data_IF_079695356579
#
_entry.id   IF_079695356579
#
_cell.length_a   1.000
_cell.length_b   1.000
_cell.length_c   1.000
_cell.angle_alpha   90.00
_cell.angle_beta   90.00
_cell.angle_gamma   90.00
#
_symmetry.space_group_name_H-M   'P 1'
#
loop_
_entity.id
_entity.type
_entity.pdbx_description
1 polymer ?
#
# COMPACT_ATOMS: atom_id res chain seq x y z
N UNK A 1 9.34 -1.30 11.75
CA UNK A 1 9.44 -2.11 9.81
C UNK A 1 8.37 -1.05 9.27
N UNK A 2 8.78 0.03 8.35
CA UNK A 2 7.58 0.85 7.94
C UNK A 2 6.77 0.16 6.75
N UNK A 3 7.00 0.43 5.59
CA UNK A 3 6.13 0.05 4.38
C UNK A 3 6.06 -1.50 4.41
N UNK A 4 7.15 -2.25 4.57
CA UNK A 4 7.40 -3.69 4.78
C UNK A 4 6.12 -4.45 5.38
N UNK A 5 5.61 -3.49 6.77
CA UNK A 5 4.46 -4.16 7.68
C UNK A 5 3.16 -3.57 6.51
N UNK A 6 2.79 -2.56 6.08
CA UNK A 6 2.10 -2.63 5.38
C UNK A 6 1.46 -3.49 4.60
N UNK A 7 2.62 -3.70 3.66
CA UNK A 7 2.48 -4.74 2.68
C UNK A 7 2.21 -5.88 2.86
N UNK A 8 3.09 -6.56 4.35
CA UNK A 8 2.88 -7.96 4.72
C UNK A 8 1.18 -8.08 5.09
N UNK A 9 0.76 -6.82 5.50
CA UNK A 9 -0.38 -6.82 6.30
C UNK A 9 -1.42 -6.73 5.26
N UNK A 10 -0.98 -6.45 4.41
CA UNK A 10 -2.26 -6.73 3.09
C UNK A 10 -2.45 -7.84 2.54
N UNK A 11 -0.76 -8.41 2.08
CA UNK A 11 -0.80 -9.07 1.59
C UNK A 11 -0.91 -10.57 2.16
N UNK A 12 -1.34 -10.33 3.60
CA UNK A 12 -1.54 -11.63 4.35
C UNK A 12 -3.04 -11.63 4.11
N UNK A 13 -3.64 -10.69 4.06
CA UNK A 13 -5.34 -10.80 3.77
C UNK A 13 -5.95 -11.43 2.37
N UNK A 14 -5.00 -10.73 1.54
CA UNK A 14 -5.22 -10.70 0.32
C UNK A 14 -5.17 -12.69 0.05
N UNK A 15 -3.83 -12.85 0.69
CA UNK A 15 -4.17 -14.99 0.77
C UNK A 15 -5.28 -15.51 1.49
N UNK A 16 -5.84 -14.81 2.67
CA UNK A 16 -6.96 -15.85 3.46
C UNK A 16 -7.95 -15.65 2.64
N UNK A 17 -8.60 -14.35 1.47
CA UNK A 17 -9.88 -13.82 1.30
C UNK A 17 -10.14 -14.11 -0.48
N UNK A 18 -8.55 -14.24 -0.85
CA UNK A 18 -8.53 -14.88 -2.33
C UNK A 18 -7.59 -15.12 -2.87
N UNK A 19 -7.01 -15.74 -3.83
CA UNK A 19 -6.09 -16.66 -4.09
C UNK A 19 -4.24 -15.44 -4.33
N UNK A 20 -4.87 -14.96 -4.21
CA UNK A 20 -3.73 -13.83 -3.46
C UNK A 20 -3.07 -12.41 -4.22
N UNK A 21 -2.16 -11.44 -4.36
CA UNK A 21 -2.08 -10.68 -4.99
C UNK A 21 -2.47 -10.61 -6.52
N UNK A 22 -3.26 -9.45 -7.14
CA UNK A 22 -3.18 -9.56 -8.60
C UNK A 22 -2.14 -8.86 -9.05
N UNK A 23 -0.86 -8.16 -8.63
CA UNK A 23 -0.16 -7.52 -9.23
C UNK A 23 0.87 -7.03 -7.07
N UNK A 24 1.95 -6.92 -7.24
CA UNK A 24 2.80 -6.01 -5.74
C UNK A 24 2.49 -5.31 -5.51
N UNK A 25 2.45 -4.83 -3.79
CA UNK A 25 1.50 -3.93 -3.56
C UNK A 25 2.64 -3.17 -3.47
N UNK A 26 2.00 -1.68 -3.77
CA UNK A 26 2.97 -0.41 -3.53
C UNK A 26 2.48 0.06 -2.32
N UNK A 27 3.62 0.38 -1.55
CA UNK A 27 3.52 0.69 0.02
C UNK A 27 4.21 1.57 -0.15
N UNK A 28 4.16 3.07 -0.01
CA UNK A 28 5.15 3.77 -0.52
C UNK A 28 4.78 5.53 0.70
N UNK A 29 5.35 5.71 1.29
CA UNK A 29 5.62 6.56 2.28
C UNK A 29 6.43 7.89 2.11
N UNK A 30 5.96 9.26 2.01
CA UNK A 30 6.65 10.34 1.73
C UNK A 30 7.31 10.43 0.03
N UNK A 31 8.49 10.68 0.07
CA UNK A 31 8.51 10.58 -1.09
C UNK A 31 8.82 9.57 -2.09
N UNK A 32 8.31 8.28 -1.47
CA UNK A 32 8.52 6.79 -2.44
C UNK A 32 7.41 7.10 -3.17
N UNK A 33 6.08 7.53 -2.65
CA UNK A 33 4.89 7.80 -3.36
C UNK A 33 5.03 8.70 -4.47
N UNK A 34 6.29 9.40 -5.19
CA UNK A 34 6.97 9.99 -6.25
C UNK A 34 7.35 8.87 -7.65
N UNK A 35 7.85 7.65 -6.44
CA UNK A 35 7.93 6.71 -7.65
C UNK A 35 6.86 5.69 -7.90
N UNK A 36 6.32 5.60 -9.36
CA UNK A 36 5.12 5.20 -9.30
C UNK A 36 4.75 3.52 -9.65
N UNK A 37 6.10 2.73 -9.44
CA UNK A 37 6.14 1.08 -8.75
C UNK A 37 7.07 1.24 -7.65
N UNK A 38 6.78 1.75 -6.92
CA UNK A 38 7.88 1.65 -6.10
C UNK A 38 7.40 0.62 -4.83
N UNK A 39 8.03 -1.35 -5.59
CA UNK A 39 7.68 -2.34 -4.96
C UNK A 39 8.69 -2.32 -4.07
N UNK A 40 9.95 -1.94 -3.70
CA UNK A 40 10.66 -2.11 -3.04
C UNK A 40 10.24 -2.33 -1.09
N UNK A 41 9.73 -1.41 -1.14
CA UNK A 41 8.64 -1.20 0.35
C UNK A 41 9.59 -1.30 1.42
N UNK A 42 10.64 -0.88 1.46
CA UNK A 42 11.53 -0.73 2.62
C UNK A 42 12.01 0.68 3.08
N UNK A 43 11.07 1.53 3.11
CA UNK A 43 11.22 2.57 3.78
C UNK A 43 10.75 2.64 4.75
N UNK A 44 10.95 3.64 6.31
CA UNK A 44 9.95 3.53 6.97
C UNK A 44 9.17 4.50 6.69
N UNK A 45 7.84 4.45 7.86
CA UNK A 45 6.65 5.20 7.64
C UNK A 45 6.69 6.10 8.84
N UNK A 46 6.86 7.68 8.64
CA UNK A 46 7.10 8.57 9.55
C UNK A 46 5.19 9.59 9.73
N UNK A 47 5.41 9.70 10.93
CA UNK A 47 3.98 10.66 11.56
C UNK A 47 4.35 11.76 10.36
N UNK A 48 3.45 12.56 9.89
CA UNK A 48 3.87 13.83 9.44
C UNK A 48 3.50 13.50 7.56
N UNK A 49 3.89 12.53 7.14
CA UNK A 49 4.01 11.94 5.51
C UNK A 49 2.44 11.38 5.48
N UNK A 50 2.65 11.69 4.08
CA UNK A 50 1.56 10.56 3.35
C UNK A 50 2.04 9.36 3.02
N UNK A 51 1.02 8.54 3.65
CA UNK A 51 1.27 6.77 2.67
C UNK A 51 0.11 6.55 1.05
N UNK A 52 0.62 6.04 0.12
CA UNK A 52 0.19 5.60 -1.12
C UNK A 52 0.49 4.50 -0.67
N UNK A 53 -0.82 3.50 -1.04
CA UNK A 53 -1.33 2.01 -0.99
C UNK A 53 -2.04 1.98 -2.39
N UNK A 54 -0.74 1.49 -3.30
CA UNK A 54 -1.52 0.58 -4.97
C UNK A 54 -1.80 -0.62 -4.09
N UNK A 55 -3.11 -1.46 -4.24
CA UNK A 55 -3.00 -2.73 -3.86
C UNK A 55 -3.70 -3.66 -4.51
N UNK A 56 -3.86 -4.60 -4.79
CA UNK A 56 -4.86 -5.33 -5.90
C UNK A 56 -5.07 -6.68 -5.15
N UNK A 57 -5.87 -7.25 -5.04
CA UNK A 57 -6.09 -8.84 -4.92
C UNK A 57 -6.57 -9.60 -6.46
N UNK A 58 -6.47 -11.07 -6.42
CA UNK A 58 -7.39 -11.74 -7.13
C UNK A 58 -7.96 -12.29 -6.81
N UNK A 59 -9.29 -12.02 -6.96
CA UNK A 59 -10.67 -12.94 -6.75
C UNK A 59 -11.01 -14.43 -7.04
N UNK A 60 -11.88 -15.30 -6.41
CA UNK A 60 -12.02 -16.06 -6.93
C UNK A 60 -12.76 -16.48 -8.37
N UNK A 61 -12.96 -15.35 -8.82
CA UNK A 61 -13.85 -15.04 -10.36
C UNK A 61 -12.23 -15.21 -11.48
N UNK A 62 -10.92 -15.20 -10.66
CA UNK A 62 -9.67 -14.65 -11.56
C UNK A 62 -9.96 -13.04 -12.50
N UNK A 63 -10.58 -12.37 -11.96
CA UNK A 63 -10.51 -11.18 -11.70
C UNK A 63 -9.42 -10.49 -11.03
N UNK A 64 -8.68 -9.48 -11.16
CA UNK A 64 -8.00 -8.21 -10.37
C UNK A 64 -8.90 -7.52 -10.13
N UNK A 65 -9.49 -6.95 -8.26
CA UNK A 65 -9.17 -5.87 -7.91
C UNK A 65 -7.93 -4.73 -7.81
N UNK A 66 -8.35 -3.80 -8.09
CA UNK A 66 -7.15 -2.40 -8.30
C UNK A 66 -7.57 -1.57 -7.49
N UNK A 67 -7.13 -0.76 -6.89
CA UNK A 67 -7.32 0.17 -5.76
C UNK A 67 -5.91 0.66 -5.24
N UNK A 68 -5.62 2.48 -5.53
CA UNK A 68 -4.74 2.84 -4.84
C UNK A 68 -5.58 4.22 -4.13
N UNK A 69 -5.03 4.02 -2.81
CA UNK A 69 -5.67 5.06 -1.62
C UNK A 69 -4.67 5.71 -1.19
N UNK A 70 -3.88 6.86 -0.89
CA UNK A 70 -3.14 7.88 0.14
C UNK A 70 -3.82 8.55 1.35
N UNK A 71 -3.20 8.15 2.44
CA UNK A 71 -3.51 7.98 3.63
C UNK A 71 -2.53 8.88 4.75
N UNK A 72 -3.15 9.80 5.58
CA UNK A 72 -2.13 10.43 6.32
C UNK A 72 -1.78 9.67 7.44
N UNK A 73 -0.27 9.39 7.10
CA UNK A 73 0.36 8.52 8.56
C UNK A 73 -0.31 8.81 10.10
N UNK A 74 -0.21 10.13 10.25
CA UNK A 74 -0.70 10.41 11.77
C UNK A 74 -2.40 10.72 11.85
N UNK A 75 -3.22 9.72 11.26
CA UNK A 75 -4.72 9.79 11.10
C UNK A 75 -5.15 11.18 10.57
N UNK A 76 -4.51 12.28 10.12
CA UNK A 76 -5.16 13.84 10.05
C UNK A 76 -4.57 14.02 8.69
N UNK A 77 -4.92 14.88 8.19
CA UNK A 77 -4.51 15.82 6.48
C UNK A 77 -3.75 16.90 7.34
N UNK A 78 -3.00 17.49 6.73
CA UNK A 78 -2.48 18.69 7.38
C UNK A 78 -3.09 19.92 6.52
N UNK A 79 -2.71 20.90 6.36
CA UNK A 79 -3.45 22.02 5.82
C UNK A 79 -3.08 21.87 4.34
N UNK A 80 -1.57 21.36 4.34
CA UNK A 80 -0.93 21.29 2.87
C UNK A 80 -1.15 19.99 1.82
N UNK A 81 -1.26 18.95 3.07
CA UNK A 81 -1.56 17.58 2.31
C UNK A 81 -2.89 17.20 1.76
#
# INVERSE_FOLDING_TARGET
RGERWVEGTFNRRARLEGYGLGFETIAAAGAHACVLHWMHNDGPVREGELLLLDAGVEADSFYTGDVTRTLPVGGRFTDVQ
#
